data_IF_885667801460
#
_entry.id   IF_885667801460
#
_cell.length_a   1.000
_cell.length_b   1.000
_cell.length_c   1.000
_cell.angle_alpha   90.00
_cell.angle_beta   90.00
_cell.angle_gamma   90.00
#
_symmetry.space_group_name_H-M   'P 1'
#
loop_
_entity.id
_entity.type
_entity.pdbx_description
1 polymer ?
#
# COMPACT_ATOMS: atom_id res chain seq x y z
N UNK A 1 5.25 -11.99 -12.25
CA UNK A 1 3.86 -11.33 -11.26
C UNK A 1 4.45 -10.13 -10.12
N UNK A 2 3.88 -9.57 -9.03
CA UNK A 2 4.35 -8.61 -8.29
C UNK A 2 3.53 -8.65 -6.45
N UNK A 3 4.73 -8.87 -5.96
CA UNK A 3 4.17 -8.40 -4.65
C UNK A 3 4.34 -7.06 -4.44
N UNK A 4 3.30 -6.31 -3.77
CA UNK A 4 3.35 -4.83 -3.93
C UNK A 4 3.64 -4.52 -1.97
N UNK A 5 4.31 -3.90 -1.77
CA UNK A 5 4.46 -3.67 -0.50
C UNK A 5 4.54 -1.74 0.07
N UNK A 6 3.41 -1.24 0.90
CA UNK A 6 3.19 -0.21 1.16
C UNK A 6 4.00 -0.14 2.17
N UNK A 7 4.53 0.73 2.59
CA UNK A 7 6.07 1.33 3.51
C UNK A 7 5.62 2.51 3.89
N UNK A 8 5.02 2.55 5.17
CA UNK A 8 4.64 3.90 5.64
C UNK A 8 6.48 5.04 6.01
N UNK A 9 6.57 6.04 5.21
CA UNK A 9 7.39 6.74 4.98
C UNK A 9 7.02 8.12 5.62
N UNK A 10 8.40 9.11 6.14
CA UNK A 10 8.46 10.30 6.23
C UNK A 10 8.41 11.32 4.68
N UNK A 11 7.72 11.81 4.53
CA UNK A 11 7.45 12.76 3.29
C UNK A 11 8.04 13.83 3.29
N UNK A 12 8.92 14.40 3.18
CA UNK A 12 9.30 15.99 3.08
C UNK A 12 7.94 16.83 2.35
N UNK A 13 7.18 16.28 1.32
CA UNK A 13 5.82 16.75 0.75
C UNK A 13 5.21 15.64 0.58
N UNK A 14 3.81 15.64 0.89
CA UNK A 14 2.77 17.04 1.04
C UNK A 14 2.86 17.51 2.71
N UNK A 15 3.48 18.95 2.82
CA UNK A 15 2.87 19.51 3.77
C UNK A 15 1.24 20.19 3.90
N UNK A 16 1.10 20.68 4.98
CA UNK A 16 0.12 21.44 5.23
C UNK A 16 0.24 23.07 4.24
N UNK A 17 -0.61 23.27 3.32
CA UNK A 17 -0.40 25.01 2.81
C UNK A 17 0.15 26.11 3.14
N UNK A 18 -0.38 25.45 4.57
CA UNK A 18 0.02 26.90 5.72
C UNK A 18 1.52 26.30 6.88
N UNK A 19 2.16 25.28 6.02
CA UNK A 19 3.64 24.99 6.28
C UNK A 19 3.37 24.02 7.76
N UNK A 20 1.74 24.08 8.60
CA UNK A 20 1.86 23.36 9.62
C UNK A 20 2.49 21.51 9.29
N UNK A 21 2.42 21.00 10.18
CA UNK A 21 2.41 19.59 10.67
C UNK A 21 1.24 19.04 9.88
N UNK A 22 0.47 18.10 8.44
CA UNK A 22 0.00 17.25 8.17
C UNK A 22 -1.33 16.77 9.01
N UNK A 23 -0.65 16.68 10.63
CA UNK A 23 -1.36 15.96 11.49
C UNK A 23 -1.74 17.37 12.24
N UNK A 24 -3.86 16.96 12.38
CA UNK A 24 -4.01 18.10 13.06
C UNK A 24 -3.88 17.54 15.21
N UNK A 25 -3.99 16.77 15.18
CA UNK A 25 -4.16 16.32 16.82
C UNK A 25 -3.09 15.18 17.13
N UNK A 26 -1.97 14.91 16.64
CA UNK A 26 -0.62 13.54 17.16
C UNK A 26 -0.43 12.75 15.85
N UNK A 27 0.30 12.04 16.16
CA UNK A 27 1.03 11.24 15.16
C UNK A 27 -0.07 9.92 14.76
N UNK A 28 -0.43 9.24 13.87
CA UNK A 28 -1.30 8.12 13.86
C UNK A 28 -1.11 7.11 15.03
N UNK A 29 -2.34 6.24 15.11
CA UNK A 29 -2.36 5.51 16.10
C UNK A 29 -1.96 3.79 16.15
N UNK A 30 -2.19 4.02 14.74
CA UNK A 30 -2.06 2.32 14.43
C UNK A 30 -0.61 2.11 13.50
N UNK A 31 0.24 3.31 12.93
CA UNK A 31 1.23 2.99 11.96
C UNK A 31 2.53 4.07 12.76
N UNK A 32 3.23 3.96 12.36
CA UNK A 32 4.78 4.38 13.10
C UNK A 32 5.84 4.51 11.43
N UNK A 33 6.09 5.15 11.27
CA UNK A 33 7.14 5.36 10.06
C UNK A 33 8.36 3.70 10.16
N UNK A 34 8.35 3.32 8.87
CA UNK A 34 9.07 2.01 8.42
C UNK A 34 8.01 0.81 8.65
N UNK A 35 6.31 0.94 9.40
CA UNK A 35 5.77 -0.04 9.03
C UNK A 35 5.33 -0.63 7.65
N UNK A 36 5.01 -2.02 7.31
CA UNK A 36 4.66 -2.38 6.01
C UNK A 36 3.34 -3.24 5.93
N UNK A 37 2.66 -2.84 5.22
CA UNK A 37 1.20 -3.69 4.63
C UNK A 37 1.69 -4.77 3.47
N UNK A 38 1.78 -5.66 3.02
CA UNK A 38 2.35 -6.52 1.93
C UNK A 38 1.08 -7.35 1.39
N UNK A 39 0.49 -7.32 -0.16
CA UNK A 39 -0.20 -7.58 -0.89
C UNK A 39 0.65 -8.36 -2.34
N UNK A 40 0.15 -9.55 -2.14
CA UNK A 40 0.46 -10.65 -3.58
C UNK A 40 -0.38 -11.38 -3.88
N UNK A 41 0.35 -11.91 -5.23
CA UNK A 41 -1.04 -12.96 -6.08
C UNK A 41 -1.70 -11.84 -7.17
N UNK A 42 -2.57 -12.51 -7.48
CA UNK A 42 -3.82 -12.04 -8.64
C UNK A 42 -4.64 -13.51 -8.63
N UNK A 43 -6.13 -13.48 -7.77
CA UNK A 43 -5.99 -12.10 -7.08
C UNK A 43 -5.57 -11.70 -5.92
N UNK A 44 -5.18 -10.45 -5.18
CA UNK A 44 -4.53 -9.67 -4.33
C UNK A 44 -5.10 -10.37 -2.61
N UNK A 45 -3.90 -10.96 -2.21
CA UNK A 45 -3.69 -11.42 -0.50
C UNK A 45 -3.32 -10.44 0.10
N UNK A 46 -3.33 -10.80 1.23
CA UNK A 46 -2.97 -9.92 2.49
C UNK A 46 -1.80 -10.40 3.03
N UNK A 47 -0.41 -10.69 3.10
CA UNK A 47 0.75 -11.23 3.82
C UNK A 47 0.71 -11.05 4.58
N UNK A 48 0.17 -11.79 6.00
CA UNK A 48 0.50 -11.27 7.61
C UNK A 48 1.55 -11.43 8.11
N UNK A 49 2.09 -12.41 7.34
CA UNK A 49 3.93 -13.26 7.72
C UNK A 49 4.64 -11.68 7.72
N UNK A 50 4.52 -10.65 6.31
CA UNK A 50 5.06 -9.81 5.92
C UNK A 50 4.48 -8.39 6.36
N UNK A 51 3.65 -8.08 7.11
CA UNK A 51 2.88 -7.29 7.47
C UNK A 51 2.96 -6.73 8.95
N UNK A 52 3.60 -5.47 9.18
CA UNK A 52 3.61 -4.99 10.83
C UNK A 52 2.31 -4.96 11.24
N UNK A 53 1.52 -3.69 10.40
CA UNK A 53 0.29 -3.53 11.09
C UNK A 53 -1.04 -3.20 9.99
N UNK A 54 -2.32 -3.54 10.39
CA UNK A 54 -3.18 -3.24 8.98
C UNK A 54 -4.22 -2.44 9.98
N UNK A 55 -4.63 -1.10 9.27
CA UNK A 55 -5.54 -0.38 9.43
C UNK A 55 -6.71 -0.39 8.77
N UNK A 56 -7.76 -0.96 9.43
CA UNK A 56 -8.87 -1.51 8.09
C UNK A 56 -9.25 0.13 7.55
N UNK A 57 -9.18 0.67 8.21
CA UNK A 57 -9.70 2.46 7.25
C UNK A 57 -8.49 3.09 5.70
N UNK A 58 -6.92 2.88 6.41
CA UNK A 58 -6.08 2.69 5.65
C UNK A 58 -6.27 1.40 4.43
N UNK A 59 -6.19 0.45 4.54
CA UNK A 59 -6.41 -0.93 3.63
C UNK A 59 -7.50 -0.59 2.61
N UNK A 60 -8.99 0.17 3.51
CA UNK A 60 -10.07 -0.31 2.55
C UNK A 60 -9.72 0.75 1.02
N UNK A 61 -9.28 1.85 1.77
CA UNK A 61 -9.13 3.00 0.80
C UNK A 61 -8.18 2.65 -0.39
N UNK A 62 -7.63 1.71 -0.07
CA UNK A 62 -6.27 0.85 -1.32
C UNK A 62 -6.66 -0.01 -1.61
N UNK A 63 -7.41 -0.85 -1.24
CA UNK A 63 -7.99 -2.49 -1.42
C UNK A 63 -8.39 -2.52 -3.09
N UNK A 64 -9.29 -1.71 -3.46
CA UNK A 64 -9.83 -1.69 -4.77
C UNK A 64 -8.51 -1.84 -5.80
N UNK A 65 -7.41 -0.96 -5.40
CA UNK A 65 -6.73 -1.17 -6.80
C UNK A 65 -5.34 -2.23 -6.43
N UNK A 66 -5.26 -3.18 -5.58
CA UNK A 66 -4.02 -3.83 -4.73
C UNK A 66 -4.44 -4.86 -5.41
N UNK A 67 -5.57 -5.61 -6.21
CA UNK A 67 -5.32 -6.83 -7.36
C UNK A 67 -4.92 -5.87 -8.88
N UNK A 68 -4.87 -5.01 -8.94
CA UNK A 68 -4.35 -4.33 -10.30
C UNK A 68 -2.42 -4.22 -9.90
N UNK A 69 -2.45 -3.95 -9.06
CA UNK A 69 -0.51 -3.37 -8.64
C UNK A 69 0.09 -5.06 -8.55
N UNK A 70 -0.85 -6.11 -8.17
CA UNK A 70 0.07 -7.13 -8.22
C UNK A 70 0.47 -7.75 -9.68
N UNK A 71 -0.40 -7.11 -10.64
CA UNK A 71 -0.40 -7.72 -12.21
C UNK A 71 0.69 -7.15 -12.62
N UNK A 72 0.98 -7.48 -14.12
CA UNK A 72 1.86 -6.79 -15.06
C UNK A 72 1.29 -5.64 -15.68
N UNK A 73 1.76 -4.92 -16.07
CA UNK A 73 0.92 -3.52 -17.01
C UNK A 73 1.31 -4.01 -18.45
N UNK A 74 0.40 -4.06 -18.74
CA UNK A 74 0.55 -4.38 -20.40
C UNK A 74 0.12 -3.60 -21.34
N UNK A 75 -0.71 -2.61 -21.31
CA UNK A 75 -1.46 -1.11 -21.85
C UNK A 75 -0.86 0.07 -21.26
N UNK A 76 -0.66 0.68 -22.57
CA UNK A 76 0.02 2.03 -22.24
C UNK A 76 -0.68 3.19 -21.44
N UNK A 77 -2.14 3.09 -21.19
CA UNK A 77 -2.73 3.98 -20.71
C UNK A 77 -3.04 3.28 -19.13
N UNK A 78 -2.72 2.03 -18.89
CA UNK A 78 -2.40 1.59 -17.39
C UNK A 78 -1.33 1.90 -16.63
N UNK A 79 -1.74 2.76 -15.28
CA UNK A 79 -0.34 3.76 -14.67
C UNK A 79 -0.16 2.72 -13.04
N UNK A 80 -0.81 1.67 -12.94
CA UNK A 80 -0.54 0.84 -11.92
C UNK A 80 0.77 0.50 -11.64
N UNK A 81 2.26 1.35 -12.25
CA UNK A 81 2.90 0.91 -12.01
C UNK A 81 3.60 2.38 -11.97
N UNK A 82 2.88 3.19 -12.09
CA UNK A 82 3.32 4.68 -11.61
C UNK A 82 2.86 5.42 -10.45
N UNK A 83 2.11 4.33 -9.57
CA UNK A 83 1.77 4.57 -8.66
C UNK A 83 2.84 4.57 -7.32
N UNK A 84 3.21 6.03 -7.06
CA UNK A 84 4.92 5.46 -5.80
C UNK A 84 4.06 5.78 -4.55
N UNK A 85 3.29 6.37 -4.26
CA UNK A 85 2.59 6.74 -3.15
C UNK A 85 1.08 6.74 -2.86
N UNK A 86 0.80 6.68 -1.72
CA UNK A 86 -0.30 6.59 -1.24
C UNK A 86 -0.52 7.16 -0.09
N UNK A 87 -1.64 7.96 0.21
CA UNK A 87 -1.90 8.65 1.49
C UNK A 87 -3.29 8.34 2.33
N UNK A 88 -2.69 7.67 3.53
CA UNK A 88 -4.00 7.58 4.91
C UNK A 88 -5.51 8.66 4.49
N UNK A 89 -6.99 8.07 4.43
CA UNK A 89 -7.90 8.84 4.11
C UNK A 89 -8.06 9.87 5.65
N UNK A 90 -7.53 9.18 6.43
CA UNK A 90 -7.42 9.97 7.89
C UNK A 90 -7.04 11.70 8.01
N UNK A 91 -8.13 12.83 7.90
CA UNK A 91 -8.12 13.73 7.72
C UNK A 91 -7.35 14.71 9.10
N UNK A 92 -7.35 13.95 10.45
CA UNK A 92 -6.55 14.48 11.54
C UNK A 92 -5.05 13.86 11.16
N UNK A 93 -4.35 12.81 11.21
CA UNK A 93 -3.60 11.96 11.53
C UNK A 93 -2.62 10.76 10.42
N UNK A 94 -2.57 11.36 8.81
CA UNK A 94 -2.60 10.83 7.99
C UNK A 94 -0.83 10.09 8.32
N UNK A 95 -1.16 9.12 7.51
CA UNK A 95 0.54 8.72 7.12
C UNK A 95 0.36 8.47 5.66
N UNK A 96 1.95 8.40 4.75
CA UNK A 96 2.12 8.21 3.78
C UNK A 96 2.77 6.89 3.31
N UNK A 97 2.19 6.18 2.56
CA UNK A 97 2.42 4.98 2.26
C UNK A 97 3.68 5.31 0.84
N UNK A 98 4.79 4.74 0.98
CA UNK A 98 5.71 4.08 -0.24
C UNK A 98 5.21 3.12 -1.25
N UNK A 99 4.58 2.78 -2.14
CA UNK A 99 4.42 1.93 -3.00
C UNK A 99 5.41 1.09 -3.67
N UNK A 100 6.06 -0.05 -3.26
CA UNK A 100 6.91 -0.82 -3.78
C UNK A 100 6.56 -2.18 -4.64
N UNK A 101 6.65 -2.08 -5.77
CA UNK A 101 6.42 -3.35 -6.76
C UNK A 101 7.87 -4.15 -6.43
N UNK A 102 7.72 -5.55 -6.33
CA UNK A 102 8.88 -6.46 -6.41
C UNK A 102 8.59 -7.44 -7.49
N UNK A 103 9.16 -8.06 -8.46
CA UNK A 103 8.63 -9.27 -9.28
C UNK A 103 9.37 -10.17 -8.42
N UNK A 104 7.83 -11.12 -8.50
CA UNK A 104 7.88 -12.09 -8.23
C UNK A 104 7.51 -13.75 -9.16
N UNK A 105 8.18 -14.89 -8.36
CA UNK A 105 8.41 -15.99 -9.58
C UNK A 105 6.80 -16.33 -9.63
N UNK A 106 6.58 -16.71 -10.75
CA UNK A 106 4.75 -17.26 -11.28
C UNK A 106 4.59 -18.49 -10.27
N UNK A 107 3.37 -18.75 -9.38
CA UNK A 107 3.49 -19.85 -8.43
C UNK A 107 3.92 -19.01 -6.88
N UNK A 108 4.83 -18.62 -6.84
CA UNK A 108 5.77 -18.31 -5.53
C UNK A 108 4.42 -18.12 -4.52
N UNK A 109 3.97 -17.31 -4.78
CA UNK A 109 2.20 -17.43 -4.20
C UNK A 109 1.07 -17.73 -4.81
N UNK A 110 0.99 -19.44 -4.46
CA UNK A 110 -0.17 -19.68 -5.23
C UNK A 110 -1.88 -19.56 -4.92
N UNK A 111 -3.08 -19.35 -5.35
CA UNK A 111 -4.11 -19.07 -4.55
C UNK A 111 -4.39 -20.37 -3.34
N UNK A 112 -5.14 -19.76 -1.94
CA UNK A 112 -4.68 -20.63 -1.64
C UNK A 112 -6.23 -21.73 -1.85
N UNK A 113 -6.93 -21.45 -2.76
CA UNK A 113 -8.11 -22.91 -3.42
C UNK A 113 -7.52 -22.83 -5.20
N UNK A 114 -6.63 -23.82 -5.29
CA UNK A 114 -5.90 -23.89 -6.57
C UNK A 114 -7.20 -24.59 -7.67
N UNK A 115 -8.07 -25.33 -6.87
CA UNK A 115 -9.03 -25.79 -7.16
C UNK A 115 -10.33 -25.71 -6.77
N UNK A 116 -10.94 -24.49 -7.16
CA UNK A 116 -12.38 -23.92 -6.59
C UNK A 116 -13.25 -25.37 -6.86
#
# INVERSE_FOLDING_TARGET
MYKVVFTVVDVGKPRSIDGKPTHVSGPCKMYKIGDKMTITGNPGRLLLEETDSVCLAAFSAILPLTSAMTREVTEPWDYMDKIAYYSCPDSERPVVFKVERIEVKQGEYPPPYPKP
#
